data_IF_415527525540
#
_entry.id   IF_415527525540
#
_cell.length_a   1.000
_cell.length_b   1.000
_cell.length_c   1.000
_cell.angle_alpha   90.00
_cell.angle_beta   90.00
_cell.angle_gamma   90.00
#
_symmetry.space_group_name_H-M   'P 1'
#
loop_
_entity.id
_entity.type
_entity.pdbx_description
1 polymer ?
#
# COMPACT_ATOMS: atom_id res chain seq x y z
N UNK A 1 -41.36 41.76 -8.04
CA UNK A 1 -40.35 41.96 -8.39
C UNK A 1 -39.95 40.90 -9.84
N UNK A 2 -40.37 42.08 -11.04
CA UNK A 2 -39.83 41.32 -12.22
C UNK A 2 -38.48 41.19 -12.56
N UNK A 3 -37.53 39.75 -12.47
CA UNK A 3 -36.10 40.21 -12.72
C UNK A 3 -35.99 40.55 -14.68
N UNK A 4 -35.62 41.32 -14.54
CA UNK A 4 -35.07 41.78 -16.32
C UNK A 4 -33.98 40.70 -17.07
N UNK A 5 -33.91 39.58 -16.59
CA UNK A 5 -32.77 38.65 -17.21
C UNK A 5 -33.52 38.20 -18.50
N UNK A 6 -33.14 38.20 -19.94
CA UNK A 6 -33.45 37.71 -20.59
C UNK A 6 -32.16 37.18 -21.41
N UNK A 7 -31.95 35.60 -20.80
CA UNK A 7 -30.98 35.16 -20.72
C UNK A 7 -31.15 33.90 -22.49
N UNK A 8 -30.25 34.22 -22.93
CA UNK A 8 -30.08 33.26 -24.07
C UNK A 8 -30.03 32.02 -23.33
N UNK A 9 -30.02 30.93 -24.74
CA UNK A 9 -30.17 29.71 -24.48
C UNK A 9 -28.28 29.15 -25.05
N UNK A 10 -27.80 29.90 -25.83
CA UNK A 10 -26.00 29.55 -25.55
C UNK A 10 -25.52 30.08 -24.20
N UNK A 11 -26.04 31.08 -23.68
CA UNK A 11 -25.70 31.06 -22.34
C UNK A 11 -25.95 30.74 -21.50
N UNK A 12 -26.77 29.94 -21.51
CA UNK A 12 -26.98 28.68 -19.95
C UNK A 12 -25.93 27.55 -20.59
N UNK A 13 -26.17 27.18 -21.99
CA UNK A 13 -24.71 25.67 -22.30
C UNK A 13 -23.61 26.40 -22.18
N UNK A 14 -23.09 27.82 -22.30
CA UNK A 14 -21.47 28.16 -21.59
C UNK A 14 -21.72 27.57 -19.81
N UNK A 15 -22.70 28.43 -19.28
CA UNK A 15 -22.66 28.22 -17.83
C UNK A 15 -22.75 26.89 -17.33
N UNK A 16 -23.28 26.04 -18.20
CA UNK A 16 -23.22 24.30 -18.13
C UNK A 16 -22.40 23.91 -18.08
N UNK A 17 -21.98 24.47 -19.04
CA UNK A 17 -20.36 23.47 -19.72
C UNK A 17 -18.95 24.34 -18.43
N UNK A 18 -19.00 25.70 -17.90
CA UNK A 18 -18.35 26.31 -16.49
C UNK A 18 -18.58 25.60 -15.69
N UNK A 19 -19.81 25.18 -15.25
CA UNK A 19 -19.97 24.64 -14.00
C UNK A 19 -19.67 23.36 -13.80
N UNK A 20 -19.56 22.70 -15.18
CA UNK A 20 -19.13 21.38 -14.81
C UNK A 20 -17.25 21.01 -14.50
N UNK A 21 -16.88 21.82 -15.63
CA UNK A 21 -15.64 22.24 -15.49
C UNK A 21 -14.85 22.72 -14.22
N UNK A 22 -15.49 23.91 -13.77
CA UNK A 22 -14.80 24.69 -12.70
C UNK A 22 -15.44 23.99 -10.93
N UNK A 23 -16.60 23.02 -11.14
CA UNK A 23 -17.37 22.52 -10.16
C UNK A 23 -16.11 21.34 -9.54
N UNK A 24 -15.53 20.69 -9.91
CA UNK A 24 -14.36 19.61 -9.82
C UNK A 24 -13.45 19.90 -9.20
N UNK A 25 -12.59 21.19 -9.88
CA UNK A 25 -11.71 22.01 -9.32
C UNK A 25 -11.20 22.93 -8.74
N UNK A 26 -12.50 23.55 -7.91
CA UNK A 26 -12.87 24.58 -6.93
C UNK A 26 -12.98 23.39 -6.00
N UNK A 27 -13.48 22.20 -6.08
CA UNK A 27 -13.96 21.04 -4.58
C UNK A 27 -12.41 20.52 -4.31
N UNK A 28 -11.82 19.90 -5.57
CA UNK A 28 -10.21 19.59 -5.48
C UNK A 28 -9.10 20.97 -4.73
N UNK A 29 -9.59 21.94 -5.24
CA UNK A 29 -8.76 23.37 -4.40
C UNK A 29 -9.21 23.64 -3.04
N UNK A 30 -10.43 23.59 -2.62
CA UNK A 30 -10.88 24.15 -1.53
C UNK A 30 -10.65 22.49 -0.33
N UNK A 31 -10.50 21.19 -1.30
CA UNK A 31 -10.97 20.51 0.00
C UNK A 31 -9.40 19.86 -0.18
N UNK A 32 -8.79 19.66 -1.57
CA UNK A 32 -7.84 19.64 -1.63
C UNK A 32 -6.43 18.04 -0.23
N UNK A 33 -5.60 18.67 -0.10
CA UNK A 33 -5.12 17.36 0.66
C UNK A 33 -4.95 17.33 2.53
N UNK A 34 -5.69 18.10 3.06
CA UNK A 34 -6.15 18.56 4.21
C UNK A 34 -7.74 18.35 4.13
N UNK A 35 -8.12 16.96 3.95
CA UNK A 35 -9.29 16.75 4.18
C UNK A 35 -9.28 16.14 5.77
N UNK A 36 -8.65 15.66 6.74
CA UNK A 36 -8.86 15.57 7.35
C UNK A 36 -8.96 16.77 8.73
N UNK A 37 -8.20 17.99 8.55
CA UNK A 37 -8.69 19.14 8.86
C UNK A 37 -9.91 19.79 8.70
N UNK A 38 -10.41 19.81 7.58
CA UNK A 38 -11.87 20.30 7.12
C UNK A 38 -12.86 19.99 7.10
N UNK A 39 -12.57 18.93 6.67
CA UNK A 39 -14.66 17.77 7.56
C UNK A 39 -14.28 17.03 8.60
N UNK A 40 -13.45 17.35 9.75
CA UNK A 40 -13.56 16.98 11.02
C UNK A 40 -14.44 15.89 11.44
N UNK A 41 -13.88 15.03 10.49
CA UNK A 41 -15.06 13.77 11.06
C UNK A 41 -14.15 12.86 11.98
N UNK A 42 -14.80 12.28 12.73
CA UNK A 42 -14.80 11.43 14.23
C UNK A 42 -13.72 9.99 13.37
N UNK A 43 -12.53 10.25 13.89
CA UNK A 43 -11.80 8.95 13.92
C UNK A 43 -11.30 8.59 12.07
N UNK A 44 -11.16 10.01 11.75
CA UNK A 44 -10.19 10.05 10.40
C UNK A 44 -9.27 9.04 10.27
N UNK A 45 -8.58 9.57 11.41
CA UNK A 45 -7.28 8.56 11.04
C UNK A 45 -7.24 7.00 11.94
N UNK A 46 -7.11 6.48 11.72
CA UNK A 46 -6.92 4.54 12.69
C UNK A 46 -6.20 4.85 13.98
N UNK A 47 -6.69 5.07 14.61
CA UNK A 47 -6.00 4.85 16.41
C UNK A 47 -4.20 4.43 15.97
N UNK A 48 -3.42 5.16 16.39
CA UNK A 48 -2.01 4.94 16.32
C UNK A 48 -2.00 3.72 17.05
N UNK A 49 -2.33 3.21 18.28
CA UNK A 49 -1.96 2.38 19.38
C UNK A 49 -2.03 0.78 18.21
N UNK A 50 -3.34 1.03 17.29
CA UNK A 50 -3.46 -0.24 16.56
C UNK A 50 -2.39 -0.37 15.35
N UNK A 51 -1.97 0.55 15.27
CA UNK A 51 -0.86 0.72 14.06
C UNK A 51 0.19 -0.56 14.25
N UNK A 52 0.83 -0.64 13.30
CA UNK A 52 1.95 -1.42 13.36
C UNK A 52 3.37 -0.44 13.63
N UNK A 53 3.51 -0.42 15.04
CA UNK A 53 4.81 0.51 15.46
C UNK A 53 6.09 -0.09 14.91
N UNK A 54 6.57 0.77 14.19
CA UNK A 54 8.23 0.28 13.39
C UNK A 54 9.29 0.77 14.45
N UNK A 55 10.23 -0.09 14.39
CA UNK A 55 10.90 0.41 16.18
C UNK A 55 12.24 1.86 14.97
N UNK A 56 11.82 2.82 16.11
CA UNK A 56 12.86 3.67 15.12
C UNK A 56 13.81 3.51 16.06
N UNK A 57 14.47 3.30 16.74
CA UNK A 57 15.86 3.40 17.61
C UNK A 57 16.43 1.89 17.17
N UNK A 58 18.03 2.05 17.00
CA UNK A 58 18.59 1.09 16.24
C UNK A 58 18.72 0.04 16.90
N UNK A 59 18.61 -0.19 18.05
CA UNK A 59 18.87 -1.31 19.11
C UNK A 59 17.34 -1.85 18.88
N UNK A 60 16.29 -1.66 18.95
CA UNK A 60 14.58 -1.92 18.58
C UNK A 60 15.15 -2.61 17.15
N UNK A 61 15.52 -2.25 16.38
CA UNK A 61 15.36 -2.62 14.94
C UNK A 61 16.00 -3.96 14.70
N UNK A 62 17.42 -3.87 15.94
CA UNK A 62 18.45 -5.08 15.68
C UNK A 62 17.70 -6.37 16.44
N UNK A 63 16.87 -5.93 17.35
CA UNK A 63 16.39 -7.35 17.95
C UNK A 63 15.07 -7.43 17.37
N UNK A 64 14.44 -6.87 16.69
CA UNK A 64 13.48 -7.13 15.75
C UNK A 64 13.95 -7.83 14.48
N UNK A 65 14.94 -7.35 14.02
CA UNK A 65 15.75 -8.07 12.59
C UNK A 65 15.93 -9.49 13.36
N UNK A 66 16.44 -9.73 14.78
CA UNK A 66 17.07 -10.93 14.84
C UNK A 66 15.82 -11.49 15.40
N UNK A 67 14.57 -12.05 15.63
CA UNK A 67 13.44 -12.49 15.93
C UNK A 67 13.03 -12.71 14.38
N UNK A 68 12.68 -11.70 12.87
CA UNK A 68 12.73 -12.46 11.85
C UNK A 68 13.81 -13.11 11.16
N UNK A 69 14.71 -13.12 11.82
CA UNK A 69 15.95 -14.07 10.93
C UNK A 69 15.46 -15.62 11.88
N UNK A 70 15.32 -15.77 13.32
CA UNK A 70 15.00 -17.39 13.40
C UNK A 70 13.62 -17.21 13.54
N UNK A 71 12.68 -16.72 12.97
CA UNK A 71 11.48 -16.86 12.69
C UNK A 71 11.36 -17.62 10.93
N UNK A 72 12.13 -17.04 10.17
CA UNK A 72 12.61 -17.38 8.81
C UNK A 72 13.25 -18.63 8.61
N UNK A 73 14.15 -19.24 9.65
CA UNK A 73 14.88 -20.19 9.97
C UNK A 73 14.16 -21.16 10.36
N UNK A 74 13.15 -21.36 11.25
CA UNK A 74 12.09 -21.96 11.42
C UNK A 74 11.15 -22.35 10.67
N UNK A 75 10.55 -21.64 9.66
CA UNK A 75 9.64 -21.57 8.52
C UNK A 75 10.90 -22.46 7.63
N UNK A 76 11.75 -22.04 7.52
CA UNK A 76 12.66 -22.67 6.47
C UNK A 76 12.62 -24.69 6.91
N UNK A 77 12.84 -24.83 7.99
CA UNK A 77 13.14 -25.77 8.44
C UNK A 77 11.93 -27.00 8.69
N UNK A 78 10.85 -26.08 8.76
CA UNK A 78 9.15 -26.87 8.63
C UNK A 78 9.54 -27.04 7.53
N UNK A 79 9.28 -26.59 6.36
CA UNK A 79 9.27 -26.44 4.98
C UNK A 79 10.13 -27.72 4.66
N UNK A 80 11.33 -27.85 4.94
CA UNK A 80 12.60 -28.86 4.60
C UNK A 80 11.96 -30.18 4.96
N UNK A 81 11.42 -30.38 5.96
CA UNK A 81 11.01 -31.21 7.32
C UNK A 81 9.90 -31.83 6.09
N UNK A 82 8.77 -30.74 5.78
CA UNK A 82 7.59 -31.45 5.20
C UNK A 82 8.41 -32.37 3.78
N UNK A 83 8.98 -31.44 3.38
CA UNK A 83 9.11 -31.56 1.98
C UNK A 83 9.77 -33.16 1.88
N UNK A 84 10.87 -33.63 2.78
CA UNK A 84 11.20 -34.56 2.88
C UNK A 84 10.34 -36.06 3.27
N UNK A 85 9.31 -35.44 4.44
CA UNK A 85 8.27 -36.92 4.64
C UNK A 85 7.11 -36.28 3.65
N UNK A 86 6.76 -35.93 3.12
CA UNK A 86 5.71 -36.05 1.48
C UNK A 86 6.46 -36.59 0.28
N UNK A 87 7.62 -35.67 0.02
CA UNK A 87 8.27 -36.17 -0.93
C UNK A 87 9.66 -37.20 -1.26
N UNK A 88 10.21 -37.29 -0.27
CA UNK A 88 11.98 -38.01 -0.12
C UNK A 88 12.71 -37.42 -1.00
N UNK A 89 12.34 -36.08 -0.83
CA UNK A 89 12.90 -35.93 -1.55
C UNK A 89 14.20 -34.89 -0.71
N UNK A 90 15.84 -34.95 -1.26
CA UNK A 90 16.74 -34.38 -0.17
C UNK A 90 17.03 -32.81 -0.75
N UNK A 91 16.46 -32.26 -0.26
CA UNK A 91 16.54 -30.62 -0.75
C UNK A 91 17.95 -30.25 -1.13
N UNK A 92 18.97 -30.76 0.06
CA UNK A 92 20.61 -30.42 -0.12
C UNK A 92 21.45 -30.94 -1.62
N UNK A 93 21.03 -32.02 -1.70
CA UNK A 93 21.29 -32.94 -2.93
C UNK A 93 20.82 -31.91 -4.10
N UNK A 94 19.65 -31.95 -4.10
CA UNK A 94 19.38 -31.77 -5.49
C UNK A 94 19.86 -29.70 -5.58
N UNK A 95 19.65 -28.62 -4.72
CA UNK A 95 20.93 -28.00 -4.73
C UNK A 95 22.00 -27.93 -5.05
N UNK A 96 22.64 -28.83 -4.77
CA UNK A 96 24.14 -29.35 -5.01
C UNK A 96 23.98 -29.87 -6.83
N UNK A 97 23.06 -30.13 -7.04
CA UNK A 97 23.20 -30.63 -8.64
C UNK A 97 22.69 -29.39 -9.70
N UNK A 98 22.11 -28.49 -9.00
CA UNK A 98 21.32 -26.92 -9.59
C UNK A 98 22.57 -26.30 -9.75
N UNK A 99 23.81 -26.46 -8.51
CA UNK A 99 24.58 -25.21 -8.48
C UNK A 99 26.15 -25.79 -9.26
N UNK A 100 26.23 -27.15 -9.71
CA UNK A 100 26.94 -27.93 -10.54
C UNK A 100 26.32 -27.41 -11.68
N UNK A 101 25.18 -27.92 -12.70
CA UNK A 101 24.63 -27.62 -13.47
C UNK A 101 25.16 -25.61 -13.59
N UNK A 102 24.57 -24.41 -13.03
CA UNK A 102 24.64 -23.58 -13.67
C UNK A 102 26.36 -22.97 -13.71
N UNK A 103 27.44 -23.73 -12.55
CA UNK A 103 28.61 -23.00 -13.24
C UNK A 103 28.94 -23.79 -14.69
N UNK A 104 28.26 -25.44 -15.12
CA UNK A 104 28.73 -25.69 -16.32
C UNK A 104 28.41 -24.95 -17.16
N UNK A 105 27.44 -24.42 -17.17
CA UNK A 105 26.64 -23.01 -17.87
C UNK A 105 27.33 -22.15 -18.17
N UNK A 106 28.58 -21.44 -17.47
CA UNK A 106 29.16 -20.47 -17.74
C UNK A 106 30.61 -20.60 -18.61
#
# INVERSE_FOLDING_TARGET
>A
MKFPFKYTRSQLEIFRFAFCLLSPVAVMYYVGIDTDKKLNVPGFWPDPETLNKIPKERYEIQAELARMKKERLERRLRLEKRLEEEFGINIDEEKAKILQEKNQSK
#
